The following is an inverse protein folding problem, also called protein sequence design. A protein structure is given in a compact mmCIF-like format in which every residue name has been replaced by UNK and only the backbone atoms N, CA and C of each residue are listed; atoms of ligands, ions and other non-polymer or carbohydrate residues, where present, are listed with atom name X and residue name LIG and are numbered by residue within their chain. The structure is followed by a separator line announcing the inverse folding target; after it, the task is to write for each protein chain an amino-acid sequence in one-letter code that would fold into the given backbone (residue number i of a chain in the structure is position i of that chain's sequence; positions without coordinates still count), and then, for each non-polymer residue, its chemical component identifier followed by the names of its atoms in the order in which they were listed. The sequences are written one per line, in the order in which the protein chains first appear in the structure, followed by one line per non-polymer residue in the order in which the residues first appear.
data_IF_681246275856
#
_entry.id   IF_681246275856
#
_cell.length_a   1.000
_cell.length_b   1.000
_cell.length_c   1.000
_cell.angle_alpha   90.00
_cell.angle_beta   90.00
_cell.angle_gamma   90.00
#
_symmetry.space_group_name_H-M   'P 1'
#
loop_
_entity.id
_entity.type
_entity.pdbx_description
1 polymer ?
#
# COMPACT_ATOMS: atom_id res chain seq x y z
N UNK A 1 3.86 -11.84 4.68
CA UNK A 1 3.19 -11.55 5.64
C UNK A 1 2.36 -10.40 5.32
N UNK A 2 1.02 -10.26 5.09
CA UNK A 2 0.25 -9.18 4.71
C UNK A 2 0.45 -7.61 5.57
N UNK A 3 0.77 -8.10 6.72
CA UNK A 3 1.83 -6.42 7.00
C UNK A 3 2.93 -5.70 7.14
N UNK A 4 3.55 -7.20 6.40
CA UNK A 4 5.07 -6.68 6.32
C UNK A 4 4.67 -6.00 4.58
N UNK A 5 3.89 -6.36 3.98
CA UNK A 5 3.65 -5.66 2.63
C UNK A 5 3.05 -4.16 2.99
N UNK A 6 1.86 -4.03 3.60
CA UNK A 6 0.81 -2.87 3.95
C UNK A 6 1.91 -1.90 4.36
N UNK A 7 3.32 -2.67 5.32
CA UNK A 7 4.28 -1.64 5.97
C UNK A 7 5.03 -1.18 4.90
N UNK A 8 5.86 -1.67 4.00
CA UNK A 8 6.41 -1.48 2.46
C UNK A 8 5.92 -0.63 1.48
N UNK A 9 4.47 -0.37 1.58
CA UNK A 9 3.84 0.20 0.52
C UNK A 9 3.63 1.67 1.03
N UNK A 10 3.75 1.51 2.45
CA UNK A 10 3.10 2.45 3.38
C UNK A 10 4.53 3.54 2.97
N UNK A 11 5.70 2.67 3.59
CA UNK A 11 6.87 3.41 3.96
C UNK A 11 7.33 4.11 1.88
N UNK A 12 7.14 3.62 0.91
CA UNK A 12 7.03 4.08 -0.54
C UNK A 12 6.61 4.92 -0.52
N UNK A 13 5.05 5.39 0.07
CA UNK A 13 3.79 6.46 -0.36
C UNK A 13 2.77 6.05 -1.35
N UNK A 14 3.10 4.90 -1.49
CA UNK A 14 1.51 4.22 -2.38
C UNK A 14 0.59 3.73 -2.16
N UNK A 15 0.21 3.86 -0.61
CA UNK A 15 -0.62 4.03 -0.18
C UNK A 15 -0.94 4.75 1.38
N UNK A 16 -1.45 5.23 2.34
CA UNK A 16 -1.37 5.22 3.76
C UNK A 16 -2.45 4.58 4.53
N UNK A 17 -2.20 4.09 5.84
CA UNK A 17 -3.09 3.27 6.93
C UNK A 17 -3.41 3.79 7.64
N UNK A 18 -4.54 4.09 7.98
CA UNK A 18 -5.42 4.36 8.76
C UNK A 18 -6.04 3.58 10.10
N UNK A 19 -6.49 4.00 11.16
CA UNK A 19 -6.93 2.83 11.77
C UNK A 19 -7.89 1.72 11.51
N UNK A 20 -8.99 1.99 10.27
CA UNK A 20 -9.55 0.82 9.71
C UNK A 20 -10.04 1.14 8.21
N UNK A 21 -9.23 1.57 7.53
CA UNK A 21 -9.20 2.28 5.91
C UNK A 21 -7.70 2.02 5.55
N UNK A 22 -7.69 2.16 3.96
CA UNK A 22 -6.27 2.16 3.36
C UNK A 22 -6.86 3.32 2.38
N UNK A 23 -6.02 3.73 2.04
CA UNK A 23 -6.32 5.51 1.37
C UNK A 23 -4.89 4.96 0.13
N UNK A 24 -5.45 4.97 -0.84
CA UNK A 24 -4.60 4.17 -2.57
C UNK A 24 -3.94 5.74 -2.71
N UNK A 25 -3.06 5.88 -2.85
CA UNK A 25 -2.05 7.01 -3.03
C UNK A 25 -1.67 6.81 -5.10
N UNK A 26 -0.69 5.57 -4.85
CA UNK A 26 -0.44 5.35 -6.43
C UNK A 26 -0.77 3.65 -6.92
N UNK A 27 -2.37 3.99 -7.61
CA UNK A 27 -2.60 2.74 -8.03
C UNK A 27 -2.29 2.08 -9.27
N UNK A 28 -1.28 2.58 -10.27
CA UNK A 28 -0.72 2.05 -10.80
C UNK A 28 0.84 0.96 -10.47
N UNK A 29 1.26 1.76 -9.64
CA UNK A 29 2.48 0.72 -8.96
C UNK A 29 1.96 0.22 -8.56
N UNK A 30 1.14 0.04 -7.22
CA UNK A 30 -0.08 -1.22 -6.82
C UNK A 30 -0.43 -2.06 -7.65
N UNK A 31 -0.68 -2.13 -8.88
CA UNK A 31 -1.44 -2.50 -9.92
C UNK A 31 -0.37 -3.40 -10.50
N UNK A 32 0.75 -2.53 -10.76
CA UNK A 32 2.40 -3.09 -11.46
C UNK A 32 2.88 -4.27 -10.67
N UNK A 33 2.59 -4.24 -9.29
CA UNK A 33 2.95 -4.98 -7.74
C UNK A 33 2.39 -6.34 -7.65
N UNK A 34 1.24 -6.29 -8.12
CA UNK A 34 0.16 -7.70 -8.21
C UNK A 34 0.05 -8.53 -9.37
N UNK A 35 0.77 -8.26 -10.03
CA UNK A 35 1.44 -9.29 -10.97
C UNK A 35 2.99 -9.59 -10.75
#
# INVERSE_FOLDING_TARGET
TVNKALADFAGRGWLRLEARAVILLDVERLAKRSR
#
